data_IF_479572140190
#
_entry.id   IF_479572140190
#
_cell.length_a   1.000
_cell.length_b   1.000
_cell.length_c   1.000
_cell.angle_alpha   90.00
_cell.angle_beta   90.00
_cell.angle_gamma   90.00
#
_symmetry.space_group_name_H-M   'P 1'
#
loop_
_entity.id
_entity.type
_entity.pdbx_description
1 polymer ?
#
# COMPACT_ATOMS: atom_id res chain seq x y z
N UNK A 1 3.28 6.33 -26.05
CA UNK A 1 2.51 5.48 -25.02
C UNK A 1 1.60 6.56 -24.55
N UNK A 2 0.17 6.22 -24.17
CA UNK A 2 -0.77 7.58 -23.49
C UNK A 2 -1.24 6.60 -22.75
N UNK A 3 -1.65 7.36 -21.58
CA UNK A 3 -2.02 6.98 -20.40
C UNK A 3 -3.28 6.36 -20.38
N UNK A 4 -4.52 6.48 -21.79
CA UNK A 4 -5.70 5.46 -21.80
C UNK A 4 -5.01 4.29 -22.30
N UNK A 5 -3.94 4.12 -23.24
CA UNK A 5 -3.48 3.11 -24.05
C UNK A 5 -2.49 2.16 -22.35
N UNK A 6 -2.81 2.19 -21.77
CA UNK A 6 -1.78 2.01 -20.31
C UNK A 6 -3.14 1.24 -19.47
N UNK A 7 -4.17 2.78 -19.24
CA UNK A 7 -5.54 2.05 -18.61
C UNK A 7 -5.83 0.89 -19.19
N UNK A 8 -6.24 0.89 -20.62
CA UNK A 8 -6.92 -0.15 -21.46
C UNK A 8 -6.25 -1.41 -21.37
N UNK A 9 -4.80 -1.43 -21.12
CA UNK A 9 -3.70 -2.66 -21.05
C UNK A 9 -4.45 -3.42 -19.67
N UNK A 10 -3.89 -2.13 -18.52
CA UNK A 10 -3.84 -2.51 -16.98
C UNK A 10 -5.67 -3.22 -16.88
N UNK A 11 -6.35 -2.77 -17.66
CA UNK A 11 -7.55 -3.18 -16.71
C UNK A 11 -8.20 -4.56 -17.93
N UNK A 12 -7.82 -4.77 -19.45
CA UNK A 12 -8.03 -5.97 -19.67
C UNK A 12 -7.09 -7.07 -19.05
N UNK A 13 -5.64 -7.10 -18.27
CA UNK A 13 -5.35 -7.58 -17.82
C UNK A 13 -5.57 -8.06 -16.08
N UNK A 14 -6.57 -7.18 -15.37
CA UNK A 14 -7.26 -7.41 -14.41
C UNK A 14 -8.57 -7.81 -14.84
N UNK A 15 -9.10 -8.06 -15.65
CA UNK A 15 -10.32 -8.60 -15.92
C UNK A 15 -10.35 -9.87 -15.37
N UNK A 16 -11.24 -10.42 -14.88
CA UNK A 16 -11.98 -11.50 -14.47
C UNK A 16 -10.83 -11.96 -13.05
N UNK A 17 -10.10 -11.35 -12.50
CA UNK A 17 -9.13 -11.48 -11.66
C UNK A 17 -9.69 -11.10 -10.33
N UNK A 18 -9.81 -12.45 -9.26
CA UNK A 18 -10.15 -11.66 -7.65
C UNK A 18 -9.68 -10.75 -7.52
N UNK A 19 -10.47 -9.52 -6.95
CA UNK A 19 -9.72 -8.32 -6.30
C UNK A 19 -9.22 -8.82 -4.81
N UNK A 20 -8.05 -9.18 -4.46
CA UNK A 20 -7.76 -9.30 -3.41
C UNK A 20 -7.16 -8.53 -2.30
N UNK A 21 -7.69 -6.84 -2.58
CA UNK A 21 -7.21 -5.86 -1.50
C UNK A 21 -6.17 -5.14 -1.80
N UNK A 22 -6.18 -4.03 -1.79
CA UNK A 22 -5.17 -2.61 -1.70
C UNK A 22 -5.35 -1.83 -0.71
N UNK A 23 -3.55 -1.24 -0.38
CA UNK A 23 -3.84 -0.39 0.71
C UNK A 23 -2.30 0.73 0.28
N UNK A 24 -2.53 1.16 1.45
CA UNK A 24 -1.15 2.70 1.06
C UNK A 24 -1.01 3.08 2.75
N UNK A 25 0.29 3.34 2.45
CA UNK A 25 1.03 4.15 3.84
C UNK A 25 1.99 5.00 3.06
N UNK A 26 1.35 5.95 3.48
CA UNK A 26 1.94 7.45 3.84
C UNK A 26 2.87 8.08 4.95
N UNK A 27 4.46 7.74 4.79
CA UNK A 27 5.38 7.94 5.77
C UNK A 27 5.04 8.97 5.96
N UNK A 28 5.40 10.05 7.38
CA UNK A 28 5.57 11.16 7.79
C UNK A 28 6.41 10.97 8.97
N UNK A 29 7.90 11.49 8.49
CA UNK A 29 8.61 10.91 9.62
C UNK A 29 9.53 12.55 10.00
N UNK A 30 10.47 12.81 10.84
CA UNK A 30 11.10 13.93 11.75
C UNK A 30 11.98 14.45 10.43
N UNK A 31 12.11 15.88 10.61
CA UNK A 31 12.44 16.83 9.48
C UNK A 31 11.78 16.82 8.44
N UNK A 32 12.91 15.95 6.92
CA UNK A 32 11.89 15.97 5.54
C UNK A 32 11.52 14.95 5.13
N UNK A 33 11.67 13.18 5.76
CA UNK A 33 11.71 12.44 5.74
C UNK A 33 9.88 12.20 4.99
N UNK A 34 9.70 11.53 3.95
CA UNK A 34 8.17 11.07 3.53
C UNK A 34 8.44 10.28 2.68
N UNK A 35 7.31 9.58 2.62
CA UNK A 35 7.12 8.45 1.39
C UNK A 35 5.87 8.00 1.16
N UNK A 36 6.15 7.92 0.14
CA UNK A 36 4.18 6.57 -0.13
C UNK A 36 4.86 5.42 -0.86
N UNK A 37 3.64 4.48 0.06
CA UNK A 37 4.39 2.90 0.27
C UNK A 37 2.82 2.31 -0.25
N UNK A 38 2.83 1.42 -1.65
CA UNK A 38 1.76 0.65 -2.10
C UNK A 38 1.50 -0.14 -1.70
N UNK A 39 0.87 -0.99 -1.27
CA UNK A 39 0.69 -2.72 -0.97
C UNK A 39 -0.72 -2.82 -2.05
N UNK A 40 -0.43 -4.39 -3.16
CA UNK A 40 -1.08 -5.02 -3.39
C UNK A 40 -1.04 -6.36 -3.58
N UNK A 41 -2.69 -7.16 -3.47
CA UNK A 41 -2.35 -8.25 -3.36
C UNK A 41 -2.58 -8.79 -4.32
N UNK A 42 -1.69 -9.48 -5.15
CA UNK A 42 -1.68 -10.45 -6.30
C UNK A 42 -2.06 -11.76 -6.91
N UNK A 43 -1.83 -12.54 -5.57
CA UNK A 43 -3.04 -13.62 -4.98
C UNK A 43 -2.62 -13.78 -3.56
N UNK A 44 -3.33 -14.95 -3.11
CA UNK A 44 -3.31 -14.93 -1.81
C UNK A 44 -2.10 -14.96 -0.91
N UNK A 45 -1.08 -15.64 -1.76
CA UNK A 45 0.17 -16.10 -1.50
C UNK A 45 1.31 -14.97 -1.70
N UNK A 46 0.60 -13.88 -2.38
CA UNK A 46 2.09 -12.64 -2.76
C UNK A 46 1.13 -11.56 -2.81
N UNK A 47 1.77 -10.55 -1.83
CA UNK A 47 1.51 -9.16 -1.68
C UNK A 47 2.94 -8.22 -2.34
N UNK A 48 2.06 -7.79 -3.26
CA UNK A 48 3.99 -6.54 -3.65
C UNK A 48 3.27 -5.34 -3.22
N UNK A 49 4.51 -4.69 -3.19
CA UNK A 49 5.03 -3.21 -2.10
C UNK A 49 5.48 -2.85 -2.43
N UNK A 50 5.24 -1.79 -3.60
CA UNK A 50 5.94 -0.23 -4.23
C UNK A 50 6.00 0.65 -3.93
N UNK A 51 6.96 1.38 -3.78
CA UNK A 51 7.27 2.09 -2.33
C UNK A 51 8.35 3.41 -3.14
N UNK A 52 8.32 4.62 -2.81
CA UNK A 52 9.43 5.91 -2.45
C UNK A 52 9.53 6.32 -1.29
N UNK A 53 10.20 6.53 -0.56
CA UNK A 53 10.97 7.84 0.48
C UNK A 53 11.93 8.48 0.02
N UNK A 54 11.69 9.50 0.54
CA UNK A 54 12.27 10.87 0.10
C UNK A 54 13.27 11.47 1.22
N UNK A 55 14.26 11.91 1.43
CA UNK A 55 14.70 12.67 2.59
C UNK A 55 15.95 11.41 3.41
N UNK A 56 15.81 10.78 3.57
CA UNK A 56 16.98 9.46 4.09
C UNK A 56 18.57 9.40 3.95
N UNK A 57 19.39 9.20 4.49
CA UNK A 57 20.66 9.30 4.46
C UNK A 57 20.72 8.07 3.52
N UNK A 58 21.80 8.43 2.27
CA UNK A 58 22.54 7.55 1.27
C UNK A 58 22.79 6.20 2.45
N UNK A 59 22.41 5.07 1.79
CA UNK A 59 22.25 3.95 2.37
C UNK A 59 21.33 2.86 2.83
N UNK A 60 21.63 1.50 3.03
CA UNK A 60 20.46 0.25 3.86
C UNK A 60 19.45 1.01 4.69
N UNK A 61 18.27 0.81 5.02
CA UNK A 61 17.60 1.32 5.96
C UNK A 61 16.64 0.05 6.29
N UNK A 62 16.44 -0.40 7.20
CA UNK A 62 15.47 -0.97 7.87
C UNK A 62 13.79 -0.71 7.33
N UNK A 63 12.98 -1.58 7.03
CA UNK A 63 11.44 -1.43 6.48
C UNK A 63 10.84 -2.19 7.00
N UNK A 64 9.68 -2.21 8.38
CA UNK A 64 8.85 -3.28 8.73
C UNK A 64 7.59 -2.80 8.91
N UNK A 65 7.02 -3.54 8.85
CA UNK A 65 5.40 -3.00 9.43
C UNK A 65 5.58 -3.69 10.76
N UNK A 66 4.50 -3.05 12.00
CA UNK A 66 4.98 -2.78 13.21
C UNK A 66 3.07 -3.36 13.46
N UNK A 67 3.33 -3.61 14.75
CA UNK A 67 1.91 -4.02 15.10
C UNK A 67 0.85 -3.12 15.30
N UNK A 68 0.94 -1.86 15.66
CA UNK A 68 0.16 -1.00 16.21
C UNK A 68 -0.21 0.18 14.88
N UNK A 69 -1.39 1.03 14.44
CA UNK A 69 -1.34 2.15 13.69
C UNK A 69 -1.15 3.51 14.74
N UNK A 70 -0.91 2.99 15.62
CA UNK A 70 -0.43 4.48 16.81
C UNK A 70 0.38 5.51 16.65
N UNK A 71 -0.18 6.61 16.15
CA UNK A 71 0.84 7.47 15.77
C UNK A 71 0.86 8.84 16.59
N UNK A 72 0.30 8.71 17.80
CA UNK A 72 0.26 9.63 19.00
C UNK A 72 1.58 9.93 19.13
N UNK A 73 2.64 9.03 19.36
CA UNK A 73 3.92 9.67 19.76
C UNK A 73 4.79 9.28 18.82
N UNK A 74 4.50 9.91 17.72
CA UNK A 74 5.38 9.53 16.64
C UNK A 74 5.12 8.12 15.88
N UNK A 75 6.60 7.20 15.48
CA UNK A 75 6.95 5.75 15.06
C UNK A 75 7.01 5.31 16.83
N UNK A 76 6.91 6.10 17.99
CA UNK A 76 7.34 5.23 19.39
C UNK A 76 5.93 4.43 19.40
N UNK A 77 4.71 5.25 19.37
CA UNK A 77 3.63 4.10 19.82
C UNK A 77 3.19 3.29 18.74
N UNK A 78 3.80 3.06 17.82
CA UNK A 78 3.43 2.01 17.20
C UNK A 78 3.88 0.66 17.07
N UNK A 79 4.57 0.61 18.61
CA UNK A 79 4.30 -1.23 18.87
C UNK A 79 5.43 -1.54 18.53
N UNK A 80 5.49 -2.98 18.54
CA UNK A 80 6.99 -3.93 17.96
C UNK A 80 6.56 -4.47 16.62
N UNK A 81 8.00 -5.31 15.68
CA UNK A 81 7.37 -5.74 14.31
C UNK A 81 6.28 -6.84 14.74
N UNK A 82 5.85 -6.81 13.35
CA UNK A 82 3.98 -7.50 13.30
C UNK A 82 4.33 -9.25 13.27
N UNK A 83 4.64 -9.67 14.34
CA UNK A 83 4.91 -11.05 14.62
C UNK A 83 3.36 -11.93 14.98
N UNK A 84 2.22 -12.05 14.09
CA UNK A 84 1.23 -12.83 14.81
C UNK A 84 1.71 -14.21 15.18
N UNK A 85 2.49 -14.85 15.04
CA UNK A 85 3.25 -16.37 14.98
C UNK A 85 4.85 -16.64 16.20
N UNK A 86 5.30 -15.44 16.06
CA UNK A 86 5.84 -14.94 17.52
C UNK A 86 7.35 -15.69 17.28
N UNK A 87 7.44 -15.82 15.97
CA UNK A 87 8.83 -16.22 15.15
C UNK A 87 10.06 -15.01 15.78
N UNK A 88 11.24 -15.24 15.01
CA UNK A 88 12.05 -14.65 15.50
C UNK A 88 12.28 -13.51 14.26
N UNK A 89 12.91 -12.23 14.68
CA UNK A 89 12.88 -11.48 13.73
C UNK A 89 14.27 -12.16 12.41
N UNK A 90 14.18 -11.89 11.27
CA UNK A 90 14.78 -12.50 10.24
C UNK A 90 14.81 -11.51 8.35
N UNK A 91 15.32 -12.15 7.62
CA UNK A 91 15.33 -11.23 6.43
C UNK A 91 14.03 -11.65 5.88
N UNK A 92 13.53 -10.98 4.32
CA UNK A 92 12.84 -11.27 3.93
C UNK A 92 12.53 -13.59 3.38
N UNK A 93 14.04 -13.43 3.17
CA UNK A 93 13.94 -14.94 2.30
C UNK A 93 14.10 -15.82 3.69
N UNK A 94 13.82 -15.55 4.92
CA UNK A 94 13.83 -16.19 5.84
C UNK A 94 12.57 -16.90 6.06
N UNK A 95 12.00 -18.39 6.05
CA UNK A 95 10.78 -18.84 6.46
C UNK A 95 11.10 -18.47 7.98
N UNK A 96 11.88 -18.48 8.59
CA UNK A 96 11.05 -17.88 10.47
C UNK A 96 11.49 -16.38 10.44
N UNK A 97 10.86 -15.16 10.29
CA UNK A 97 10.73 -14.67 10.17
C UNK A 97 9.74 -13.96 11.08
N UNK A 98 9.55 -12.62 11.54
CA UNK A 98 8.38 -11.89 11.46
C UNK A 98 7.51 -11.39 10.36
N UNK A 99 6.20 -11.58 10.51
CA UNK A 99 5.09 -11.19 8.97
C UNK A 99 5.92 -9.65 8.53
N UNK A 100 6.11 -8.85 9.27
CA UNK A 100 6.46 -7.91 9.41
C UNK A 100 8.01 -7.35 9.25
N UNK A 101 8.93 -7.86 8.78
CA UNK A 101 10.17 -7.73 8.37
C UNK A 101 10.43 -7.99 6.96
N UNK A 102 10.62 -6.78 6.33
CA UNK A 102 10.75 -6.68 4.92
C UNK A 102 12.07 -6.55 4.38
N UNK A 103 12.97 -6.59 5.59
CA UNK A 103 14.65 -6.59 5.27
C UNK A 103 14.81 -4.93 4.94
N UNK A 104 15.60 -4.68 3.56
CA UNK A 104 16.64 -3.26 3.90
C UNK A 104 15.63 -2.43 2.47
N UNK A 105 15.88 -1.31 2.50
CA UNK A 105 15.56 -0.14 1.39
C UNK A 105 16.63 0.07 1.42
N UNK A 106 17.32 0.79 -0.53
CA UNK A 106 18.79 1.51 -1.01
C UNK A 106 17.91 2.79 -0.55
N UNK A 107 18.57 3.80 0.07
CA UNK A 107 18.74 4.77 -0.52
C UNK A 107 19.43 5.57 -1.21
N UNK A 108 19.36 6.14 -2.52
CA UNK A 108 20.38 6.31 -3.31
C UNK A 108 21.35 7.74 -2.77
N UNK A 109 21.95 8.23 -3.55
CA UNK A 109 22.74 9.91 -2.99
C UNK A 109 22.11 11.19 -3.04
N UNK A 110 20.69 11.18 -3.48
CA UNK A 110 19.58 11.82 -3.48
C UNK A 110 18.96 11.78 -2.23
N UNK A 111 18.90 10.62 -1.29
CA UNK A 111 18.43 10.40 -0.24
C UNK A 111 16.81 9.95 -0.66
N UNK A 112 16.77 8.98 -1.70
CA UNK A 112 15.54 8.96 -2.13
C UNK A 112 15.95 7.50 -2.40
N UNK A 113 14.66 6.10 -1.70
CA UNK A 113 15.27 5.15 -1.45
C UNK A 113 13.34 4.72 -2.60
N UNK A 114 13.75 3.96 -3.90
CA UNK A 114 12.76 3.50 -4.86
C UNK A 114 12.68 2.12 -5.24
N UNK A 115 11.94 1.59 -4.55
CA UNK A 115 12.05 0.05 -4.02
C UNK A 115 10.47 -0.99 -4.36
N UNK A 116 10.73 -2.15 -5.21
CA UNK A 116 9.73 -2.76 -5.13
C UNK A 116 9.83 -4.27 -5.31
N UNK A 117 9.11 -4.81 -3.71
CA UNK A 117 9.53 -5.93 -3.07
C UNK A 117 7.88 -6.92 -3.77
N UNK A 118 8.20 -8.15 -3.27
CA UNK A 118 6.83 -9.19 -3.52
C UNK A 118 7.57 -10.04 -1.82
N UNK A 119 6.70 -10.03 -1.18
CA UNK A 119 6.34 -10.66 -0.04
C UNK A 119 5.21 -12.02 0.30
N UNK A 120 5.52 -13.15 0.54
CA UNK A 120 4.77 -14.52 1.07
C UNK A 120 4.27 -14.98 1.83
N UNK A 121 4.32 -14.02 2.93
CA UNK A 121 3.83 -14.18 4.50
C UNK A 121 2.69 -12.81 4.85
N UNK A 122 3.25 -11.70 4.29
CA UNK A 122 2.59 -10.57 4.48
C UNK A 122 1.35 -10.15 3.27
N UNK A 123 -0.16 -10.19 4.18
CA UNK A 123 -1.37 -10.08 3.60
C UNK A 123 -2.07 -8.71 3.82
N UNK A 124 -2.40 -8.70 2.53
CA UNK A 124 -3.04 -6.57 2.62
C UNK A 124 -4.17 -7.01 3.66
N UNK A 125 -5.13 -7.73 3.94
CA UNK A 125 -6.53 -7.79 5.03
C UNK A 125 -5.38 -7.86 6.47
N UNK A 126 -5.01 -8.28 6.34
CA UNK A 126 -3.86 -8.53 8.07
C UNK A 126 -3.43 -7.38 8.54
N UNK A 127 -3.02 -6.69 7.44
CA UNK A 127 -2.11 -5.22 7.84
C UNK A 127 -2.85 -4.14 7.83
N UNK A 128 -4.01 -4.14 7.42
CA UNK A 128 -5.09 -3.05 7.58
C UNK A 128 -5.00 -2.41 9.02
N UNK A 129 -4.83 -1.23 9.13
CA UNK A 129 -4.71 -0.57 10.25
C UNK A 129 -3.57 -0.30 11.29
N UNK A 130 -2.50 -1.30 11.12
CA UNK A 130 -1.04 -1.49 10.86
C UNK A 130 -0.21 0.00 11.40
N UNK A 131 1.25 0.39 10.89
CA UNK A 131 1.73 0.92 10.72
C UNK A 131 3.03 0.09 9.91
N UNK A 132 3.36 1.16 8.42
CA UNK A 132 4.58 0.41 8.02
C UNK A 132 5.99 1.69 8.69
N UNK A 133 6.96 1.57 9.15
CA UNK A 133 7.93 2.00 9.63
C UNK A 133 9.00 1.65 8.80
N UNK A 134 10.20 2.70 8.74
CA UNK A 134 11.55 3.08 8.01
C UNK A 134 12.78 3.51 9.30
N UNK A 135 13.79 3.35 8.92
CA UNK A 135 14.65 3.05 10.54
C UNK A 135 16.01 3.31 9.78
N UNK A 136 16.44 4.14 10.81
CA UNK A 136 17.68 5.16 10.28
C UNK A 136 18.70 4.24 9.95
N UNK A 137 19.06 2.98 10.05
CA UNK A 137 20.00 1.98 9.72
C UNK A 137 19.40 0.82 9.04
N UNK A 138 20.96 0.34 8.37
CA UNK A 138 20.57 -1.25 7.83
C UNK A 138 19.91 -1.97 9.05
N UNK A 139 19.21 -3.33 8.56
CA UNK A 139 18.71 -4.17 9.21
C UNK A 139 19.58 -5.41 9.13
N UNK A 140 20.45 -6.12 10.15
CA UNK A 140 20.58 -7.42 10.24
C UNK A 140 20.56 -8.38 10.09
N UNK A 141 19.54 -8.83 9.81
CA UNK A 141 18.51 -9.55 9.01
C UNK A 141 18.54 -11.04 10.22
N UNK A 142 18.79 -10.75 11.49
CA UNK A 142 19.22 -11.79 12.36
C UNK A 142 20.38 -11.91 12.61
N UNK A 143 21.20 -12.01 11.96
CA UNK A 143 22.30 -12.53 11.29
C UNK A 143 23.50 -11.40 12.32
N UNK A 144 23.68 -10.29 12.54
CA UNK A 144 24.90 -9.32 13.60
C UNK A 144 25.29 -9.75 14.89
N UNK A 145 24.88 -10.51 14.98
CA UNK A 145 25.47 -10.95 16.44
C UNK A 145 24.92 -10.06 17.58
N UNK A 146 24.16 -9.00 17.81
CA UNK A 146 23.55 -8.57 18.84
C UNK A 146 22.47 -9.11 19.29
N UNK A 147 22.40 -9.15 21.09
CA UNK A 147 21.10 -8.87 21.10
C UNK A 147 20.23 -8.92 20.45
N UNK A 148 19.58 -7.31 20.26
CA UNK A 148 18.89 -6.83 19.47
C UNK A 148 18.68 -7.77 17.58
N UNK A 149 19.53 -7.99 17.23
CA UNK A 149 19.15 -8.69 15.93
C UNK A 149 17.78 -9.72 15.67
N UNK A 150 17.71 -10.33 17.09
CA UNK A 150 16.60 -11.44 16.56
C UNK A 150 15.72 -10.39 17.38
N UNK A 151 15.64 -9.42 17.48
CA UNK A 151 14.14 -8.54 17.83
C UNK A 151 13.97 -7.70 16.75
N UNK A 152 14.44 -6.57 16.42
CA UNK A 152 14.69 -5.71 15.56
C UNK A 152 15.44 -5.65 14.41
N UNK A 153 16.58 -6.40 14.44
CA UNK A 153 17.79 -6.37 13.07
C UNK A 153 18.27 -4.95 13.79
N UNK A 154 18.73 -5.01 14.72
CA UNK A 154 19.27 -3.54 15.26
C UNK A 154 19.27 -2.29 14.10
N UNK A 155 18.71 -2.39 13.52
CA UNK A 155 18.59 -1.09 12.59
C UNK A 155 18.56 0.70 13.11
N UNK A 156 18.25 0.64 14.14
CA UNK A 156 18.21 1.76 14.94
C UNK A 156 17.32 2.55 15.08
N UNK A 157 17.04 4.06 15.21
CA UNK A 157 15.67 4.33 15.69
C UNK A 157 14.95 4.50 14.31
N UNK A 158 13.47 4.72 14.39
CA UNK A 158 12.21 4.85 14.09
C UNK A 158 12.28 5.79 13.34
N UNK A 159 12.62 6.41 11.98
CA UNK A 159 12.53 7.97 11.16
C UNK A 159 11.46 8.28 11.00
N UNK A 160 10.56 7.22 9.95
CA UNK A 160 8.97 8.00 9.54
C UNK A 160 8.43 6.33 9.80
N UNK A 161 7.38 6.74 9.58
CA UNK A 161 5.75 5.91 9.98
C UNK A 161 5.04 6.31 9.28
N UNK A 162 3.50 5.46 8.99
CA UNK A 162 2.33 5.73 8.26
C UNK A 162 1.78 4.77 8.27
N UNK A 163 0.52 5.33 8.67
CA UNK A 163 -1.04 3.98 9.05
C UNK A 163 -0.90 2.96 7.66
N UNK A 164 -1.37 2.19 7.48
CA UNK A 164 -1.50 0.98 6.46
C UNK A 164 -3.00 1.58 6.35
N UNK A 165 -3.39 2.13 5.41
CA UNK A 165 -4.92 2.35 4.82
C UNK A 165 -5.17 1.94 3.50
N UNK A 166 -6.71 1.53 3.79
CA UNK A 166 -7.81 1.00 2.84
C UNK A 166 -7.21 1.74 1.49
N UNK A 167 -7.11 1.64 0.45
CA UNK A 167 -7.00 2.05 -0.81
C UNK A 167 -8.07 1.53 -1.94
N UNK A 168 -8.31 2.29 -2.50
CA UNK A 168 -8.89 1.65 -3.99
C UNK A 168 -8.63 1.11 -4.52
N UNK A 169 -8.46 -0.06 -5.28
CA UNK A 169 -7.63 -0.74 -6.43
C UNK A 169 -8.01 0.11 -7.84
N UNK A 170 -7.27 -0.34 -8.40
CA UNK A 170 -7.28 0.27 -10.21
C UNK A 170 -8.97 0.34 -10.51
N UNK A 171 -10.01 1.41 -10.61
CA UNK A 171 -11.20 1.21 -11.46
C UNK A 171 -11.86 0.89 -10.36
N UNK A 172 -11.64 0.92 -9.44
CA UNK A 172 -12.16 0.59 -7.87
C UNK A 172 -13.09 1.63 -6.71
N UNK A 173 -13.07 3.07 -7.69
CA UNK A 173 -13.45 4.57 -7.22
C UNK A 173 -14.10 5.30 -8.76
N UNK A 174 -15.20 4.28 -9.40
CA UNK A 174 -15.79 5.44 -10.10
C UNK A 174 -16.74 6.31 -9.47
N UNK A 175 -16.13 7.47 -10.12
CA UNK A 175 -17.27 8.68 -9.42
C UNK A 175 -18.22 8.67 -10.95
N UNK A 176 -20.02 8.73 -10.32
CA UNK A 176 -20.78 8.51 -10.99
C UNK A 176 -21.13 9.76 -10.87
N UNK A 177 -20.80 10.69 -12.31
CA UNK A 177 -21.52 12.10 -12.11
C UNK A 177 -22.39 11.97 -12.91
N UNK A 178 -24.13 12.90 -12.42
CA UNK A 178 -24.93 12.40 -12.40
C UNK A 178 -25.42 14.22 -13.11
N UNK A 179 -25.91 14.14 -14.75
CA UNK A 179 -26.50 15.65 -15.15
C UNK A 179 -27.40 15.59 -14.49
N UNK A 180 -28.47 17.00 -14.02
CA UNK A 180 -29.36 17.23 -13.72
C UNK A 180 -30.65 16.40 -13.92
N UNK A 181 -30.82 15.50 -14.78
CA UNK A 181 -31.54 15.21 -16.30
C UNK A 181 -31.63 13.70 -15.48
N UNK A 182 -31.17 13.17 -14.35
CA UNK A 182 -31.03 11.70 -13.87
C UNK A 182 -30.42 10.86 -14.86
N UNK A 183 -29.51 11.06 -16.08
CA UNK A 183 -28.49 10.64 -16.83
C UNK A 183 -27.00 10.66 -16.06
N UNK A 184 -26.16 9.52 -16.57
CA UNK A 184 -24.99 9.82 -16.40
C UNK A 184 -24.04 10.79 -17.27
N UNK A 185 -23.19 11.61 -16.93
CA UNK A 185 -22.12 12.55 -17.88
C UNK A 185 -22.01 11.04 -19.32
N UNK A 186 -21.47 9.99 -18.89
CA UNK A 186 -21.19 8.46 -19.73
C UNK A 186 -22.31 8.70 -20.51
N UNK A 187 -23.59 8.17 -19.87
CA UNK A 187 -24.98 8.15 -21.17
C UNK A 187 -25.56 9.36 -21.72
N UNK A 188 -25.27 11.00 -21.57
CA UNK A 188 -25.16 12.02 -22.12
C UNK A 188 -24.56 11.78 -23.63
N UNK A 189 -23.25 11.44 -23.46
CA UNK A 189 -22.53 11.48 -24.70
C UNK A 189 -23.12 10.88 -26.03
N UNK A 190 -24.21 9.56 -25.78
CA UNK A 190 -24.12 8.85 -26.57
C UNK A 190 -26.11 8.93 -26.96
N UNK A 191 -26.61 9.81 -25.78
CA UNK A 191 -27.94 10.42 -25.74
C UNK A 191 -28.34 11.47 -26.96
N UNK A 192 -29.47 11.94 -27.90
CA UNK A 192 -28.93 13.18 -28.55
C UNK A 192 -29.65 13.89 -27.52
N UNK A 193 -28.85 15.52 -27.62
CA UNK A 193 -29.33 16.47 -26.74
C UNK A 193 -30.57 16.94 -26.65
N UNK A 194 -31.48 16.79 -27.91
CA UNK A 194 -33.03 16.84 -27.48
C UNK A 194 -33.46 16.03 -28.83
N UNK A 195 -35.14 15.42 -28.43
CA UNK A 195 -35.77 14.57 -29.33
C UNK A 195 -36.40 13.45 -28.78
N UNK A 196 -37.27 12.79 -29.45
CA UNK A 196 -38.03 11.46 -28.82
C UNK A 196 -37.28 10.26 -28.45
N UNK A 197 -36.12 10.13 -28.57
CA UNK A 197 -34.98 9.07 -27.94
C UNK A 197 -34.72 9.64 -26.50
N UNK A 198 -34.69 10.72 -25.89
CA UNK A 198 -34.47 11.35 -24.60
C UNK A 198 -35.16 10.66 -23.45
N UNK A 199 -36.10 10.28 -23.73
CA UNK A 199 -37.27 9.93 -22.68
C UNK A 199 -37.72 8.25 -23.16
N UNK A 200 -37.00 7.05 -22.74
CA UNK A 200 -37.35 5.66 -22.12
C UNK A 200 -38.02 5.88 -20.64
N UNK A 201 -39.13 5.56 -20.88
CA UNK A 201 -39.52 5.45 -19.01
C UNK A 201 -39.41 3.69 -19.31
N UNK A 202 -38.04 3.09 -18.94
CA UNK A 202 -37.67 2.15 -18.32
C UNK A 202 -38.11 1.63 -17.16
N UNK A 203 -39.16 1.29 -17.18
CA UNK A 203 -39.75 0.79 -15.55
C UNK A 203 -39.05 -0.34 -15.42
N UNK A 204 -37.71 -0.92 -15.07
CA UNK A 204 -36.89 -1.36 -14.72
C UNK A 204 -35.47 -0.64 -13.95
N UNK A 205 -35.74 0.06 -13.10
CA UNK A 205 -34.67 0.26 -12.17
C UNK A 205 -35.01 0.11 -11.10
N UNK A 206 -33.92 -0.91 -10.61
CA UNK A 206 -34.05 -1.59 -8.78
C UNK A 206 -34.05 0.04 -8.37
N UNK A 207 -34.59 0.05 -7.11
CA UNK A 207 -34.59 1.23 -6.31
C UNK A 207 -33.09 1.04 -5.58
N UNK A 208 -33.15 2.64 -5.65
CA UNK A 208 -31.62 2.67 -4.99
C UNK A 208 -31.95 2.40 -3.38
N UNK A 209 -31.35 1.85 -2.65
CA UNK A 209 -31.28 1.04 -1.72
C UNK A 209 -30.59 2.37 -0.69
N UNK A 210 -31.11 3.13 0.45
CA UNK A 210 -31.29 4.18 1.46
C UNK A 210 -30.29 3.49 2.27
#
# INVERSE_FOLDING_TARGET
>A
MTCESCGEKVRAALEGKPDLGAAVAMLAGAGSIQGVVRFLQLSEERCLIDGTIDGLEPGPHGLHVHTLGDLTLDCLSCGEHYNPFGRQHGGPEDSDRHVGDLGNVIAGPDGRASFRLEDGQLKVWDVIGRSLVVDAGEDDLGRGGHPLSKQTGNSGERLACGIIARSAGLFQNPKQICACDGVTLWEERDRPIAGKGRSKNNLETPAAHL
#
